data_IF_108456202583
#
_entry.id   IF_108456202583
#
_cell.length_a   1.000
_cell.length_b   1.000
_cell.length_c   1.000
_cell.angle_alpha   90.00
_cell.angle_beta   90.00
_cell.angle_gamma   90.00
#
_symmetry.space_group_name_H-M   'P 1'
#
loop_
_entity.id
_entity.type
_entity.pdbx_description
1 polymer ?
#
# COMPACT_ATOMS: atom_id res chain seq x y z
N UNK A 1 6.94 5.38 -32.83
CA UNK A 1 6.03 4.88 -33.11
C UNK A 1 4.15 5.13 -32.90
N UNK A 2 4.24 4.52 -32.05
CA UNK A 2 3.12 3.95 -31.62
C UNK A 2 1.88 5.21 -31.02
N UNK A 3 2.67 6.15 -30.66
CA UNK A 3 2.53 7.21 -29.94
C UNK A 3 1.88 8.38 -31.00
N UNK A 4 2.32 8.19 -32.15
CA UNK A 4 1.49 9.03 -33.31
C UNK A 4 0.37 8.91 -33.80
N UNK A 5 0.11 7.39 -33.86
CA UNK A 5 -0.79 7.02 -33.90
C UNK A 5 -1.74 5.75 -33.40
N UNK A 6 -1.70 6.24 -32.55
CA UNK A 6 -2.47 6.15 -31.00
C UNK A 6 -3.97 6.89 -30.65
N UNK A 7 -5.28 7.05 -30.49
CA UNK A 7 -6.00 7.76 -29.85
C UNK A 7 -5.54 8.21 -28.80
N UNK A 8 -5.67 9.39 -28.50
CA UNK A 8 -5.82 9.97 -27.10
C UNK A 8 -5.97 8.93 -26.56
N UNK A 9 -5.58 9.23 -24.92
CA UNK A 9 -5.50 7.98 -23.66
C UNK A 9 -7.04 8.98 -23.03
N UNK A 10 -8.39 8.24 -23.41
CA UNK A 10 -9.21 8.67 -22.52
C UNK A 10 -9.73 7.68 -21.29
N UNK A 11 -9.86 8.53 -20.28
CA UNK A 11 -10.71 7.83 -18.95
C UNK A 11 -11.95 7.25 -19.12
N UNK A 12 -12.55 6.04 -19.84
CA UNK A 12 -13.61 5.82 -20.61
C UNK A 12 -14.84 5.81 -19.16
N UNK A 13 -14.20 5.59 -18.04
CA UNK A 13 -15.12 5.85 -17.01
C UNK A 13 -15.57 6.80 -16.55
N UNK A 14 -15.17 8.67 -17.16
CA UNK A 14 -15.24 9.97 -17.10
C UNK A 14 -15.68 10.19 -17.91
N UNK A 15 -16.25 9.57 -19.21
CA UNK A 15 -17.10 10.26 -19.98
C UNK A 15 -18.26 11.52 -19.85
N UNK A 16 -18.86 11.14 -18.78
CA UNK A 16 -20.21 12.03 -18.52
C UNK A 16 -19.76 13.24 -17.88
N UNK A 17 -18.02 13.91 -17.97
CA UNK A 17 -17.49 14.97 -17.15
C UNK A 17 -17.01 16.22 -18.48
N UNK A 18 -17.63 17.21 -18.25
CA UNK A 18 -17.57 18.10 -19.84
C UNK A 18 -16.24 19.02 -18.81
N UNK A 19 -15.03 18.54 -18.60
CA UNK A 19 -13.62 19.16 -18.38
C UNK A 19 -12.69 18.01 -18.40
N UNK A 20 -11.27 18.96 -17.78
CA UNK A 20 -10.40 18.62 -16.99
C UNK A 20 -10.51 17.01 -16.46
N UNK A 21 -9.33 15.93 -16.34
CA UNK A 21 -9.71 15.15 -15.60
C UNK A 21 -8.95 15.38 -13.79
N UNK A 22 -8.33 16.89 -14.00
CA UNK A 22 -7.97 17.60 -12.62
C UNK A 22 -9.05 17.89 -11.99
N UNK A 23 -9.93 18.84 -12.84
CA UNK A 23 -11.33 19.66 -12.24
C UNK A 23 -12.07 18.25 -11.75
N UNK A 24 -12.02 17.31 -12.42
CA UNK A 24 -12.82 16.16 -12.11
C UNK A 24 -12.60 15.35 -10.25
N UNK A 25 -11.32 15.30 -10.52
CA UNK A 25 -10.39 14.55 -9.37
C UNK A 25 -10.87 15.88 -8.06
N UNK A 26 -11.06 17.21 -8.24
CA UNK A 26 -10.87 18.03 -7.48
C UNK A 26 -12.47 18.29 -7.19
N UNK A 27 -13.37 17.93 -7.78
CA UNK A 27 -14.65 17.77 -7.64
C UNK A 27 -14.82 16.55 -7.24
N UNK A 28 -14.42 15.66 -6.96
CA UNK A 28 -14.58 14.06 -6.59
C UNK A 28 -13.85 13.91 -5.36
N UNK A 29 -13.06 14.61 -4.99
CA UNK A 29 -12.36 14.65 -4.07
C UNK A 29 -12.97 15.13 -2.52
N UNK A 30 -13.40 15.10 -1.39
CA UNK A 30 -13.93 15.35 -0.67
C UNK A 30 -13.16 15.96 0.74
N UNK A 31 -12.15 16.81 0.73
CA UNK A 31 -11.63 17.39 1.63
C UNK A 31 -12.07 17.91 2.89
N UNK A 32 -13.30 17.61 3.15
CA UNK A 32 -13.99 17.93 4.95
C UNK A 32 -13.71 16.40 5.26
N UNK A 33 -13.63 15.82 4.99
CA UNK A 33 -13.60 14.23 5.56
C UNK A 33 -12.92 13.80 7.21
N UNK A 34 -13.95 13.56 7.89
CA UNK A 34 -12.92 13.63 9.97
C UNK A 34 -13.04 12.58 10.27
N UNK A 35 -12.48 12.44 11.60
CA UNK A 35 -12.71 11.31 12.38
C UNK A 35 -14.01 11.09 12.93
N UNK A 36 -15.42 12.03 12.88
CA UNK A 36 -16.79 11.62 13.10
C UNK A 36 -17.25 10.95 11.71
N UNK A 37 -16.48 11.26 10.33
CA UNK A 37 -17.46 10.49 9.54
C UNK A 37 -17.13 9.24 9.67
N UNK A 38 -15.68 8.84 9.91
CA UNK A 38 -15.20 7.20 10.49
C UNK A 38 -16.28 6.56 11.39
N UNK A 39 -16.28 7.40 12.27
CA UNK A 39 -17.40 7.03 13.42
C UNK A 39 -18.35 6.67 13.08
N UNK A 40 -18.84 7.01 12.08
CA UNK A 40 -20.61 7.00 11.37
C UNK A 40 -20.33 5.96 10.30
N UNK A 41 -19.14 5.61 9.29
CA UNK A 41 -19.14 4.46 8.78
C UNK A 41 -18.99 3.43 10.00
N UNK A 42 -18.56 3.24 10.83
CA UNK A 42 -18.44 2.41 11.90
C UNK A 42 -19.62 1.84 12.36
N UNK A 43 -20.43 3.00 12.10
CA UNK A 43 -22.04 2.31 12.79
C UNK A 43 -23.23 1.58 11.68
N UNK A 44 -22.48 2.33 10.37
CA UNK A 44 -23.26 1.56 9.23
C UNK A 44 -22.47 -0.10 8.59
N UNK A 45 -21.42 0.06 8.83
CA UNK A 45 -20.79 -1.15 8.50
C UNK A 45 -20.11 -2.42 9.19
N UNK A 46 -20.87 -3.77 9.91
CA UNK A 46 -20.63 -4.35 10.58
C UNK A 46 -19.34 -5.15 10.74
N UNK A 47 -18.87 -5.37 9.06
CA UNK A 47 -17.72 -6.17 8.46
C UNK A 47 -16.27 -5.61 8.76
N UNK A 48 -15.36 -5.99 8.29
CA UNK A 48 -13.68 -5.27 8.63
C UNK A 48 -14.00 -4.15 7.75
N UNK A 49 -13.00 -3.18 8.58
CA UNK A 49 -12.80 -2.06 8.18
C UNK A 49 -11.65 -1.32 8.14
N UNK A 50 -10.98 -1.22 7.19
CA UNK A 50 -9.56 -0.82 7.07
C UNK A 50 -9.25 0.31 6.40
N UNK A 51 -8.56 1.36 7.66
CA UNK A 51 -8.45 2.98 7.03
C UNK A 51 -7.24 3.01 6.54
N UNK A 52 -7.17 3.39 4.94
CA UNK A 52 -5.67 3.62 4.66
C UNK A 52 -5.77 5.30 4.52
N UNK A 53 -4.35 5.13 4.24
CA UNK A 53 -3.45 6.54 4.13
C UNK A 53 -3.02 6.82 5.01
N UNK A 54 -2.72 6.12 6.38
CA UNK A 54 -2.08 6.19 7.95
C UNK A 54 -0.51 6.48 7.75
N UNK A 55 -0.27 7.82 8.09
CA UNK A 55 1.20 8.34 7.86
C UNK A 55 1.96 8.67 8.72
N UNK A 56 1.46 8.89 10.51
CA UNK A 56 1.58 8.90 11.41
C UNK A 56 1.05 7.78 12.72
N UNK A 57 1.75 7.72 13.75
CA UNK A 57 1.11 6.94 15.23
C UNK A 57 0.15 7.40 15.62
N UNK A 58 -0.41 8.32 15.59
CA UNK A 58 -0.95 9.43 16.23
C UNK A 58 -2.90 8.99 15.41
N UNK A 59 -2.74 8.93 14.27
CA UNK A 59 -3.84 8.39 13.22
C UNK A 59 -3.74 6.78 13.38
N UNK A 60 -2.79 6.41 13.42
CA UNK A 60 -3.07 4.74 13.38
C UNK A 60 -3.90 4.55 14.97
N UNK A 61 -3.16 4.98 16.20
CA UNK A 61 -4.52 5.26 17.45
C UNK A 61 -5.78 5.70 17.00
N UNK A 62 -5.97 6.36 16.82
CA UNK A 62 -7.07 7.36 16.20
C UNK A 62 -8.50 6.42 15.48
N UNK A 63 -7.13 5.68 14.15
CA UNK A 63 -8.38 4.77 13.80
C UNK A 63 -8.82 3.56 14.23
N UNK A 64 -7.87 2.99 15.45
CA UNK A 64 -8.02 1.71 16.08
C UNK A 64 -9.07 1.98 17.01
N UNK A 65 -9.04 3.16 17.99
CA UNK A 65 -9.98 3.70 18.77
C UNK A 65 -11.17 3.66 18.34
N UNK A 66 -11.33 4.25 17.34
CA UNK A 66 -12.92 4.55 16.59
C UNK A 66 -13.26 3.01 16.20
N UNK A 67 -12.56 1.95 16.13
CA UNK A 67 -13.24 0.55 16.02
C UNK A 67 -12.69 0.36 14.12
N UNK A 68 -11.71 0.55 13.89
CA UNK A 68 -10.74 0.32 12.55
C UNK A 68 -10.38 -0.77 12.79
N UNK A 69 -10.44 -2.08 12.00
CA UNK A 69 -10.29 -3.25 12.52
C UNK A 69 -8.38 -3.60 12.03
N UNK A 70 -8.54 -2.64 10.58
CA UNK A 70 -6.72 -2.89 10.41
C UNK A 70 -6.54 -1.07 10.35
N UNK A 71 -5.04 -0.63 9.67
CA UNK A 71 -4.83 0.32 9.27
C UNK A 71 -3.92 0.17 7.95
N UNK A 72 -3.82 0.66 6.86
CA UNK A 72 -2.97 0.73 5.64
C UNK A 72 -1.92 1.61 5.76
N UNK A 73 -0.54 1.49 6.18
CA UNK A 73 0.29 2.31 6.03
C UNK A 73 0.42 2.43 4.32
N UNK A 74 0.30 4.06 4.24
CA UNK A 74 0.54 4.44 2.48
C UNK A 74 0.63 6.10 2.68
N UNK A 75 1.33 5.83 1.88
CA UNK A 75 1.55 7.13 0.86
C UNK A 75 1.37 7.68 -0.39
N UNK A 76 0.46 6.78 -0.39
CA UNK A 76 -0.13 6.61 -1.87
C UNK A 76 1.06 6.65 -3.10
N UNK A 77 2.31 6.12 -2.69
CA UNK A 77 3.42 6.10 -4.03
C UNK A 77 3.80 7.72 -4.12
N UNK A 78 3.74 8.38 -3.21
CA UNK A 78 4.41 9.50 -3.39
C UNK A 78 3.93 10.30 -4.08
N UNK A 79 1.93 10.02 -4.71
CA UNK A 79 1.49 10.79 -5.53
C UNK A 79 0.48 11.96 -4.94
N UNK A 80 0.37 12.05 -3.84
CA UNK A 80 -0.30 13.39 -2.88
C UNK A 80 0.20 13.97 -2.25
N UNK A 81 0.89 13.59 -1.16
CA UNK A 81 1.03 14.64 -0.28
C UNK A 81 3.22 14.43 -0.65
N UNK A 82 3.83 15.51 -1.11
CA UNK A 82 5.43 15.78 -1.29
C UNK A 82 5.92 15.59 -0.19
N UNK A 83 7.15 14.41 0.11
CA UNK A 83 7.86 14.58 1.41
C UNK A 83 7.14 13.86 2.56
N UNK A 84 5.93 13.10 1.99
CA UNK A 84 5.29 11.93 2.87
C UNK A 84 6.37 10.83 3.27
N UNK A 85 6.17 10.57 4.92
CA UNK A 85 7.02 9.62 5.33
C UNK A 85 7.15 8.05 4.35
N UNK A 86 8.46 7.57 4.90
CA UNK A 86 8.93 6.00 3.86
C UNK A 86 7.85 5.10 5.37
N UNK A 87 6.83 4.35 4.17
CA UNK A 87 5.65 3.84 5.21
C UNK A 87 6.74 2.47 5.95
N UNK A 88 7.85 1.96 5.34
CA UNK A 88 8.57 0.73 5.89
C UNK A 88 9.01 1.25 7.13
N UNK A 89 9.61 2.66 6.95
CA UNK A 89 10.78 3.35 9.02
C UNK A 89 9.58 3.05 9.50
N UNK A 90 7.99 3.82 9.30
CA UNK A 90 6.98 3.66 10.18
C UNK A 90 6.36 2.14 10.65
N UNK A 91 6.62 1.61 10.13
CA UNK A 91 5.77 0.55 10.30
C UNK A 91 6.66 -0.23 11.42
N UNK A 92 7.80 -0.03 11.80
CA UNK A 92 7.94 -0.95 13.10
C UNK A 92 7.84 -0.07 14.10
N UNK A 93 7.84 1.57 14.38
CA UNK A 93 7.05 2.27 15.11
C UNK A 93 6.26 1.75 15.97
N UNK A 94 4.80 1.19 14.84
CA UNK A 94 3.52 1.93 15.07
C UNK A 94 3.17 -0.08 15.67
N UNK A 95 4.11 -1.22 15.28
CA UNK A 95 3.84 -2.02 15.30
C UNK A 95 4.37 -2.61 16.70
N UNK A 96 4.83 -1.75 17.28
CA UNK A 96 5.21 -1.54 18.73
C UNK A 96 4.18 -1.33 20.10
N UNK A 97 3.27 -0.61 19.27
CA UNK A 97 2.35 0.05 19.92
C UNK A 97 1.16 -0.42 20.02
N UNK A 98 1.15 -1.48 19.24
CA UNK A 98 -0.04 -2.23 19.23
C UNK A 98 -0.20 -3.85 19.02
N UNK A 99 -1.23 -4.32 19.48
CA UNK A 99 -1.46 -5.45 20.32
C UNK A 99 -0.73 -6.35 18.77
N UNK A 100 -0.35 -7.80 18.82
CA UNK A 100 0.27 -8.66 18.09
C UNK A 100 -0.72 -9.10 17.04
N UNK A 101 -2.17 -9.22 17.03
CA UNK A 101 -2.90 -9.66 16.30
C UNK A 101 -4.00 -8.60 15.97
N UNK A 102 -3.52 -7.57 16.05
CA UNK A 102 -4.29 -5.97 15.26
C UNK A 102 -3.26 -6.19 14.01
N UNK A 103 -4.51 -5.79 12.86
CA UNK A 103 -3.81 -6.10 11.61
C UNK A 103 -3.02 -4.77 10.75
N UNK A 104 -1.83 -4.30 10.70
CA UNK A 104 -0.96 -3.63 10.14
C UNK A 104 -0.80 -3.58 8.70
N UNK A 105 -1.24 -3.30 7.19
CA UNK A 105 -1.07 -3.36 6.45
C UNK A 105 -0.30 -2.47 5.48
N UNK A 106 0.56 -2.58 4.67
CA UNK A 106 1.69 -1.68 3.94
C UNK A 106 1.48 -1.69 2.41
N UNK A 107 0.99 -0.30 2.08
CA UNK A 107 1.43 -0.30 0.52
C UNK A 107 2.74 0.49 0.46
N UNK A 108 3.06 1.25 -0.77
CA UNK A 108 4.22 2.39 -0.97
C UNK A 108 5.50 1.40 -1.47
N UNK A 109 6.22 1.51 -2.43
CA UNK A 109 7.29 0.91 -2.50
C UNK A 109 7.36 -0.25 -2.40
N UNK A 110 6.71 -1.10 -2.45
CA UNK A 110 6.65 -2.87 -3.00
C UNK A 110 6.39 -3.24 -4.54
N UNK A 111 8.32 -3.19 -4.43
CA UNK A 111 8.41 -3.22 -6.27
C UNK A 111 9.12 -4.80 -6.29
N UNK A 112 9.50 -5.21 -5.05
CA UNK A 112 10.80 -6.36 -5.28
C UNK A 112 10.14 -7.39 -4.32
N UNK A 113 10.35 -8.78 -4.00
CA UNK A 113 10.19 -9.86 -3.38
C UNK A 113 10.67 -9.32 -1.94
N UNK A 114 12.10 -8.95 -1.91
CA UNK A 114 12.72 -8.56 -0.79
C UNK A 114 11.84 -7.38 -0.03
N UNK A 115 11.17 -6.78 -0.71
CA UNK A 115 10.10 -5.61 -0.09
C UNK A 115 9.35 -5.97 1.05
N UNK A 116 8.06 -7.13 -0.13
CA UNK A 116 7.40 -7.77 0.60
C UNK A 116 8.06 -8.70 2.19
N UNK A 117 9.10 -9.37 1.94
CA UNK A 117 9.84 -10.27 3.44
C UNK A 117 10.38 -8.89 4.32
N UNK A 118 10.73 -8.06 3.87
CA UNK A 118 11.38 -6.78 4.86
C UNK A 118 9.93 -5.90 5.65
N UNK A 119 8.76 -5.72 5.05
CA UNK A 119 7.57 -5.90 5.20
C UNK A 119 6.64 -6.45 6.66
N UNK A 120 6.91 -8.09 6.50
CA UNK A 120 6.59 -8.92 6.94
C UNK A 120 7.29 -9.21 8.06
N UNK A 121 8.58 -9.05 8.26
CA UNK A 121 9.16 -9.09 9.19
C UNK A 121 9.62 -8.07 10.22
N UNK A 122 9.22 -6.75 9.71
CA UNK A 122 8.93 -5.88 10.42
C UNK A 122 7.22 -5.57 11.22
N UNK A 123 6.69 -7.05 10.83
CA UNK A 123 5.12 -7.34 11.59
C UNK A 123 3.92 -6.44 10.56
N UNK A 124 4.11 -6.56 8.97
CA UNK A 124 3.03 -6.10 8.57
C UNK A 124 2.22 -7.30 8.48
N UNK A 125 0.78 -7.57 8.41
CA UNK A 125 0.22 -9.04 7.93
C UNK A 125 0.09 -9.19 6.54
N UNK A 126 -0.19 -7.93 5.79
CA UNK A 126 -0.54 -8.14 4.36
C UNK A 126 0.62 -7.09 3.49
N UNK A 127 0.78 -6.93 2.69
CA UNK A 127 1.60 -5.85 1.84
C UNK A 127 0.61 -5.45 0.14
N UNK A 128 0.75 -4.61 -0.07
CA UNK A 128 -0.18 -4.09 -1.95
C UNK A 128 0.90 -3.39 -3.00
N UNK A 129 0.73 -3.87 -4.17
CA UNK A 129 1.41 -4.02 -4.56
C UNK A 129 0.59 -2.81 -5.64
N UNK A 130 1.04 -1.75 -6.24
CA UNK A 130 0.80 -0.74 -7.21
C UNK A 130 1.20 -0.61 -8.56
N UNK A 131 2.69 -0.13 -8.99
CA UNK A 131 3.37 0.20 -10.21
C UNK A 131 3.94 -1.07 -10.55
N UNK A 132 4.36 -2.01 -9.30
CA UNK A 132 5.33 -3.55 -9.84
C UNK A 132 3.62 -4.16 -10.79
N UNK A 133 2.71 -4.72 -10.40
CA UNK A 133 1.80 -5.11 -11.78
C UNK A 133 1.42 -4.17 -12.43
N UNK A 134 1.01 -2.80 -12.57
CA UNK A 134 0.68 -1.54 -13.59
C UNK A 134 1.76 -1.81 -15.19
N UNK A 135 3.18 -2.07 -14.25
CA UNK A 135 3.83 -2.14 -15.22
C UNK A 135 4.07 -3.41 -16.13
N UNK A 136 3.73 -4.54 -15.31
CA UNK A 136 3.44 -5.67 -16.10
C UNK A 136 1.96 -5.57 -17.10
N UNK A 137 1.29 -5.22 -16.65
CA UNK A 137 0.19 -4.64 -17.11
C UNK A 137 0.00 -4.03 -18.80
N UNK A 138 0.68 -2.73 -18.66
CA UNK A 138 1.37 -1.83 -19.25
C UNK A 138 2.09 -2.88 -20.77
N UNK A 139 2.98 -3.87 -20.02
CA UNK A 139 3.98 -4.33 -21.22
C UNK A 139 3.20 -5.58 -21.77
N UNK A 140 2.20 -6.38 -21.51
CA UNK A 140 1.61 -7.49 -21.69
C UNK A 140 0.32 -7.72 -21.31
N UNK A 141 -0.69 -6.99 -20.55
CA UNK A 141 -1.79 -6.90 -20.40
C UNK A 141 -1.72 -8.10 -19.19
N UNK A 142 -2.60 -9.17 -19.00
CA UNK A 142 -2.61 -10.20 -18.06
C UNK A 142 -1.39 -10.82 -17.86
N UNK A 143 -1.12 -11.49 -19.16
CA UNK A 143 0.05 -12.20 -18.95
C UNK A 143 1.39 -11.47 -18.70
N UNK A 144 1.46 -9.84 -18.85
CA UNK A 144 2.65 -9.28 -18.34
C UNK A 144 1.96 -8.91 -16.45
N UNK A 145 1.13 -8.49 -16.29
CA UNK A 145 0.31 -9.03 -14.36
C UNK A 145 0.85 -10.72 -14.30
N UNK A 146 0.67 -11.46 -14.42
CA UNK A 146 1.20 -12.78 -14.27
C UNK A 146 2.62 -12.90 -13.94
N UNK A 147 3.21 -12.34 -14.91
CA UNK A 147 5.10 -12.49 -14.93
C UNK A 147 5.03 -11.63 -14.08
N UNK A 148 4.95 -10.55 -14.02
CA UNK A 148 5.19 -9.68 -12.43
C UNK A 148 5.29 -10.17 -11.25
N UNK A 149 3.89 -10.24 -11.00
CA UNK A 149 3.57 -10.85 -9.92
C UNK A 149 4.64 -12.47 -9.45
N UNK A 150 4.94 -13.08 -10.65
CA UNK A 150 5.48 -14.92 -10.42
C UNK A 150 7.01 -13.93 -10.14
N UNK A 151 7.92 -12.60 -11.22
CA UNK A 151 8.91 -12.58 -10.70
C UNK A 151 9.19 -12.19 -9.12
N UNK A 152 8.23 -11.50 -8.86
CA UNK A 152 8.04 -11.02 -6.68
C UNK A 152 8.49 -12.13 -6.54
N UNK A 153 7.35 -13.17 -6.60
CA UNK A 153 7.22 -14.99 -5.76
C UNK A 153 8.54 -15.34 -6.13
N UNK A 154 8.58 -15.57 -7.46
CA UNK A 154 10.23 -15.99 -7.42
C UNK A 154 11.54 -15.64 -6.31
N UNK A 155 11.40 -14.33 -5.81
CA UNK A 155 12.77 -13.19 -5.31
C UNK A 155 12.00 -13.83 -4.06
N UNK A 156 10.95 -13.77 -3.56
CA UNK A 156 10.53 -14.13 -2.41
C UNK A 156 11.08 -15.54 -1.94
N UNK A 157 10.75 -16.34 -2.76
CA UNK A 157 11.35 -17.94 -2.70
C UNK A 157 13.03 -18.24 -2.14
N UNK A 158 13.45 -17.13 -2.91
CA UNK A 158 14.47 -17.27 -3.10
C UNK A 158 15.38 -16.56 -1.84
N UNK A 159 15.26 -15.32 -1.47
CA UNK A 159 15.36 -14.44 -0.11
C UNK A 159 15.31 -15.38 1.06
N UNK A 160 14.37 -16.19 0.70
CA UNK A 160 14.17 -17.06 1.77
C UNK A 160 14.41 -18.29 2.19
N UNK A 161 15.30 -18.50 1.12
CA UNK A 161 16.11 -20.02 0.83
C UNK A 161 17.80 -19.00 1.72
N UNK A 162 18.40 -17.84 1.18
CA UNK A 162 19.09 -17.14 1.00
C UNK A 162 18.82 -17.04 3.05
N UNK A 163 18.11 -16.71 3.55
CA UNK A 163 17.54 -16.22 4.81
C UNK A 163 17.89 -17.76 5.90
N UNK A 164 17.52 -18.62 5.29
CA UNK A 164 16.87 -20.05 5.91
C UNK A 164 16.18 -19.96 6.40
N UNK A 165 15.14 -19.09 6.25
CA UNK A 165 13.68 -19.49 6.66
C UNK A 165 12.56 -19.98 5.87
N UNK A 166 11.60 -21.07 6.20
CA UNK A 166 10.95 -21.93 5.31
C UNK A 166 9.49 -21.41 5.42
N UNK A 167 9.20 -20.96 6.27
CA UNK A 167 7.83 -19.84 6.14
C UNK A 167 7.71 -18.31 6.40
N UNK A 168 6.96 -17.59 6.15
CA UNK A 168 7.07 -16.53 6.65
C UNK A 168 6.50 -16.07 8.08
N UNK A 169 6.01 -17.27 8.63
CA UNK A 169 6.29 -16.55 9.81
C UNK A 169 7.55 -16.94 11.28
N UNK A 170 9.07 -17.35 10.06
CA UNK A 170 9.50 -17.40 10.91
C UNK A 170 10.48 -16.07 10.18
N UNK A 171 10.13 -15.67 10.26
CA UNK A 171 10.42 -13.85 9.63
C UNK A 171 10.38 -12.82 10.84
N UNK A 172 11.60 -12.08 11.24
CA UNK A 172 11.44 -11.03 12.40
C UNK A 172 12.09 -10.17 11.72
N UNK A 173 12.22 -9.07 12.64
CA UNK A 173 12.52 -8.00 13.10
C UNK A 173 14.30 -8.11 12.32
N UNK A 174 15.09 -9.21 13.18
CA UNK A 174 16.73 -9.22 12.74
C UNK A 174 16.59 -9.66 11.33
N UNK A 175 16.04 -9.92 10.66
CA UNK A 175 16.13 -9.94 9.13
C UNK A 175 16.14 -8.80 8.10
N UNK A 176 15.82 -7.86 9.33
CA UNK A 176 16.08 -6.74 8.02
C UNK A 176 17.00 -5.60 9.22
N UNK A 177 17.56 -4.52 8.30
CA UNK A 177 18.58 -3.87 8.72
C UNK A 177 18.40 -2.73 7.96
N UNK A 178 17.91 -1.41 8.59
CA UNK A 178 17.73 -0.25 8.36
C UNK A 178 18.87 0.33 8.33
N UNK A 179 19.72 0.93 6.88
CA UNK A 179 20.87 1.65 6.53
C UNK A 179 20.85 3.26 6.60
N UNK A 180 21.00 3.75 7.97
CA UNK A 180 21.24 5.51 7.75
C UNK A 180 22.66 5.60 6.72
N UNK A 181 21.99 6.56 5.77
CA UNK A 181 22.52 7.12 4.54
C UNK A 181 23.13 8.39 5.93
N UNK A 182 24.38 8.31 5.73
CA UNK A 182 25.13 9.30 6.69
C UNK A 182 25.22 10.65 5.40
#
# INVERSE_FOLDING_TARGET
INFLTTPSIEFASMKNWEGTVGELLDYMFDPTMTWEDLKWIRKQWDGTLTVKGIQNLDDAKMAAKLGADAILLSNHGGRQLDRAPVMLHLLSDIKKEFKKDYEIHIDTGIMHGADVLAAVALGAQYTYVGRAYLYGLMAGGQDGVERALEIMRTQMVRNMKLLGVNSLDELTPKHVRFLNRQ
#
